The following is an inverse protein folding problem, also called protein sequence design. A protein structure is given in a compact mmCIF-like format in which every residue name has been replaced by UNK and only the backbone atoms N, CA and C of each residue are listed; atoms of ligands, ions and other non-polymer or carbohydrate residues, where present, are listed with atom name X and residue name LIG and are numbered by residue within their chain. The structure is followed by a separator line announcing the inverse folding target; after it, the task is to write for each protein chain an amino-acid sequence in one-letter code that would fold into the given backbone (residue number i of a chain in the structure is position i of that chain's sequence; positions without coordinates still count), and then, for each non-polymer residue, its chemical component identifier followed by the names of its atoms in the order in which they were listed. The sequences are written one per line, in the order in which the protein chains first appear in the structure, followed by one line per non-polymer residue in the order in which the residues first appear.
data_IF_938638046441
#
_entry.id   IF_938638046441
#
_cell.length_a   1.000
_cell.length_b   1.000
_cell.length_c   1.000
_cell.angle_alpha   90.00
_cell.angle_beta   90.00
_cell.angle_gamma   90.00
#
_symmetry.space_group_name_H-M   'P 1'
#
loop_
_entity.id
_entity.type
_entity.pdbx_description
1 polymer ?
#
# COMPACT_ATOMS: atom_id res chain seq x y z
N UNK A 1 -14.03 -21.09 -7.42
CA UNK A 1 -12.25 -20.52 -6.75
C UNK A 1 -12.71 -19.88 -5.29
N UNK A 2 -12.17 -20.11 -3.94
CA UNK A 2 -12.51 -19.59 -2.85
C UNK A 2 -12.13 -18.14 -2.85
N UNK A 3 -12.98 -17.36 -2.57
CA UNK A 3 -12.62 -15.77 -2.48
C UNK A 3 -11.98 -16.01 -1.35
N UNK A 4 -11.13 -14.57 -0.67
CA UNK A 4 -10.37 -14.33 -0.04
C UNK A 4 -11.31 -14.23 1.15
N UNK A 5 -11.20 -14.41 2.45
CA UNK A 5 -11.38 -13.53 3.33
C UNK A 5 -11.38 -12.21 4.09
N UNK A 6 -11.50 -10.94 3.74
CA UNK A 6 -10.32 -9.50 4.16
C UNK A 6 -10.87 -9.44 5.59
N UNK A 7 -9.48 -9.30 6.15
CA UNK A 7 -9.76 -8.58 7.77
C UNK A 7 -8.87 -7.31 7.77
N UNK A 8 -9.11 -6.56 9.11
CA UNK A 8 -8.18 -5.66 9.22
C UNK A 8 -8.05 -5.43 10.64
N UNK A 9 -6.72 -4.88 10.58
CA UNK A 9 -6.27 -4.83 11.75
C UNK A 9 -4.54 -6.33 11.53
N UNK A 10 -3.82 -5.83 12.73
CA UNK A 10 -2.56 -6.80 12.38
C UNK A 10 -2.20 -6.82 14.19
N UNK A 11 -2.53 -6.42 15.03
CA UNK A 11 -2.04 -6.54 16.41
C UNK A 11 -1.84 -7.62 17.28
N UNK A 12 -2.63 -8.87 16.86
CA UNK A 12 -2.85 -10.14 16.70
C UNK A 12 -1.95 -11.07 16.39
N UNK A 13 -1.48 -10.19 15.11
CA UNK A 13 -0.80 -11.45 13.93
C UNK A 13 0.24 -10.76 13.31
N UNK A 14 0.82 -9.72 13.84
CA UNK A 14 1.73 -9.20 13.34
C UNK A 14 3.13 -9.87 13.10
N UNK A 15 3.47 -10.82 13.81
CA UNK A 15 4.61 -11.35 13.33
C UNK A 15 4.34 -12.87 11.42
N UNK A 16 2.88 -13.21 11.50
CA UNK A 16 2.20 -13.42 10.83
C UNK A 16 2.64 -12.55 9.35
N UNK A 17 1.84 -11.52 9.72
CA UNK A 17 2.09 -10.20 8.40
C UNK A 17 3.33 -9.75 8.03
N UNK A 18 4.59 -9.99 8.94
CA UNK A 18 6.27 -9.77 9.05
C UNK A 18 6.55 -10.33 7.91
N UNK A 19 6.01 -11.94 7.99
CA UNK A 19 6.18 -12.99 7.26
C UNK A 19 5.67 -13.37 6.05
N UNK A 20 4.57 -12.80 5.84
CA UNK A 20 4.48 -12.44 4.37
C UNK A 20 5.08 -11.77 3.23
N UNK A 21 5.54 -10.34 3.86
CA UNK A 21 5.95 -9.55 3.36
C UNK A 21 7.55 -10.12 3.14
N UNK A 22 8.21 -10.79 3.86
CA UNK A 22 9.70 -11.37 4.03
C UNK A 22 10.07 -12.81 3.02
N UNK A 23 8.80 -13.44 2.59
CA UNK A 23 8.35 -14.67 2.29
C UNK A 23 7.91 -13.76 0.57
N UNK A 24 7.31 -12.93 0.47
CA UNK A 24 6.85 -12.26 -0.86
C UNK A 24 7.94 -11.37 -1.38
N UNK A 25 8.70 -10.72 -1.04
CA UNK A 25 10.30 -10.09 -1.26
C UNK A 25 11.10 -11.22 -1.65
N UNK A 26 11.40 -11.54 -0.60
CA UNK A 26 12.62 -12.95 -0.37
C UNK A 26 12.58 -13.77 -1.57
N UNK A 27 11.53 -14.13 -2.42
CA UNK A 27 11.16 -15.20 -3.10
C UNK A 27 11.78 -14.21 -4.30
N UNK A 28 11.93 -12.68 -4.51
CA UNK A 28 12.46 -11.81 -5.69
C UNK A 28 13.50 -12.53 -5.71
N UNK A 29 14.61 -12.55 -6.82
CA UNK A 29 16.15 -12.81 -6.99
C UNK A 29 16.92 -11.74 -6.02
N UNK A 30 16.32 -11.25 -5.34
CA UNK A 30 17.44 -10.28 -3.75
C UNK A 30 17.25 -10.91 -2.38
N UNK A 31 17.99 -12.05 -2.07
CA UNK A 31 17.33 -11.95 -0.69
C UNK A 31 17.49 -11.16 0.23
N UNK A 32 18.38 -9.88 0.18
CA UNK A 32 18.25 -8.93 1.11
C UNK A 32 17.09 -7.62 0.72
N UNK A 33 16.20 -7.95 -0.43
CA UNK A 33 14.47 -7.23 -0.23
C UNK A 33 13.78 -7.97 0.36
N UNK A 34 13.28 -9.09 1.07
CA UNK A 34 12.80 -9.46 2.04
C UNK A 34 13.02 -8.93 3.55
N UNK A 35 13.99 -8.89 4.07
CA UNK A 35 14.43 -8.55 5.46
C UNK A 35 14.28 -6.96 5.20
N UNK A 36 14.77 -6.36 4.33
CA UNK A 36 14.17 -5.11 4.33
C UNK A 36 12.67 -4.53 4.33
N UNK A 37 11.71 -5.42 3.36
CA UNK A 37 10.54 -4.82 3.60
C UNK A 37 9.76 -5.01 4.96
N UNK A 38 10.70 -6.61 5.47
CA UNK A 38 10.16 -7.10 6.72
C UNK A 38 10.37 -5.95 7.54
N UNK A 39 11.35 -5.25 8.03
CA UNK A 39 11.53 -4.46 8.75
C UNK A 39 11.10 -3.28 8.45
N UNK A 40 10.46 -2.92 7.36
CA UNK A 40 9.89 -1.51 7.21
C UNK A 40 8.75 -1.60 7.45
N UNK A 41 7.89 -3.16 7.30
CA UNK A 41 6.50 -3.40 8.03
C UNK A 41 6.45 -3.64 9.71
N UNK A 42 7.49 -3.81 9.96
CA UNK A 42 7.28 -3.74 11.61
C UNK A 42 7.32 -2.48 12.20
N UNK A 43 7.95 -1.25 11.27
CA UNK A 43 8.27 0.13 11.68
C UNK A 43 7.09 0.80 11.40
N UNK A 44 6.26 -0.19 10.53
CA UNK A 44 4.96 0.37 10.00
C UNK A 44 3.54 0.18 11.31
N UNK A 45 3.93 -1.57 11.29
CA UNK A 45 3.01 -1.70 12.60
C UNK A 45 2.96 -0.85 14.10
N UNK A 46 4.33 -0.56 14.41
CA UNK A 46 4.48 0.10 15.43
C UNK A 46 3.89 1.91 15.60
N UNK A 47 4.56 2.13 13.94
CA UNK A 47 3.93 3.50 13.46
C UNK A 47 2.50 3.40 13.66
N UNK A 48 1.37 2.74 13.89
CA UNK A 48 -0.31 2.39 13.58
C UNK A 48 -0.44 2.92 12.32
N UNK A 49 0.23 2.07 11.20
CA UNK A 49 -0.09 1.91 10.14
C UNK A 49 -1.47 1.02 10.39
N UNK A 50 -2.36 1.12 9.10
CA UNK A 50 -3.91 0.64 8.73
C UNK A 50 -3.28 -0.97 7.86
N UNK A 51 -3.39 -2.38 8.14
CA UNK A 51 -2.78 -3.23 7.88
C UNK A 51 -4.45 -3.83 7.35
N UNK A 52 -4.44 -4.54 6.16
CA UNK A 52 -5.14 -5.44 5.51
C UNK A 52 -4.90 -6.59 5.07
N UNK A 53 -5.42 -7.97 5.09
CA UNK A 53 -5.14 -9.05 4.92
C UNK A 53 -6.21 -9.91 4.45
N UNK A 54 -5.48 -10.55 3.50
CA UNK A 54 -6.32 -11.31 2.91
C UNK A 54 -6.24 -12.51 3.36
N UNK A 55 -7.27 -13.83 3.78
CA UNK A 55 -7.57 -14.74 4.25
C UNK A 55 -7.55 -15.69 2.95
N UNK A 56 -7.10 -17.56 3.13
CA UNK A 56 -7.65 -18.44 2.60
C UNK A 56 -7.10 -19.94 3.37
N UNK A 57 -8.44 -20.61 3.64
CA UNK A 57 -8.07 -21.75 4.35
C UNK A 57 -7.52 -21.38 5.98
N UNK A 58 -8.10 -20.51 6.07
CA UNK A 58 -7.53 -20.40 7.83
C UNK A 58 -5.75 -19.63 7.81
N UNK A 59 -5.23 -19.03 6.40
CA UNK A 59 -3.69 -18.94 6.54
C UNK A 59 -3.80 -17.42 5.73
N UNK A 60 -2.99 -16.37 6.61
CA UNK A 60 -2.91 -15.20 5.22
C UNK A 60 -2.18 -15.35 3.90
N UNK A 61 -2.82 -15.14 3.64
CA UNK A 61 -2.73 -15.67 1.64
C UNK A 61 -2.05 -13.60 0.94
N UNK A 62 -2.58 -12.56 1.53
CA UNK A 62 -1.43 -11.31 1.56
C UNK A 62 -1.64 -10.14 2.65
N UNK A 63 -1.12 -9.15 2.12
CA UNK A 63 -1.58 -8.27 3.35
C UNK A 63 -1.02 -6.63 2.70
N UNK A 64 -1.66 -5.43 2.50
CA UNK A 64 -1.34 -4.52 2.68
C UNK A 64 -1.17 -3.56 3.62
N UNK A 65 -0.55 -2.51 3.62
CA UNK A 65 -0.23 -1.53 4.40
C UNK A 65 -0.37 0.08 4.08
N UNK A 66 -1.36 0.66 4.97
CA UNK A 66 -1.74 2.14 4.21
C UNK A 66 -1.33 2.88 5.68
N UNK A 67 -0.91 4.50 4.98
CA UNK A 67 -0.78 5.13 6.22
C UNK A 67 -0.86 6.23 5.75
N UNK A 68 -0.90 7.48 6.73
CA UNK A 68 -1.34 8.78 6.31
C UNK A 68 -0.18 9.69 5.35
N UNK A 69 -1.12 10.18 4.10
CA UNK A 69 0.44 10.90 3.62
C UNK A 69 -0.54 12.62 3.76
N UNK A 70 0.30 13.22 4.67
CA UNK A 70 -0.57 14.42 4.58
C UNK A 70 0.16 16.04 4.08
N UNK A 71 -0.27 16.87 3.67
CA UNK A 71 -0.61 18.19 3.02
C UNK A 71 -0.99 18.69 3.91
N UNK A 72 -0.63 19.92 3.26
CA UNK A 72 -1.60 21.46 4.58
C UNK A 72 -2.77 21.46 3.72
N UNK A 73 -3.60 20.97 3.87
CA UNK A 73 -5.29 20.28 2.94
C UNK A 73 -5.82 19.46 4.04
N UNK A 74 -7.19 19.95 3.78
CA UNK A 74 -8.36 19.43 4.55
C UNK A 74 -8.86 18.01 4.08
N UNK A 75 -8.33 17.62 2.83
CA UNK A 75 -8.22 15.89 1.87
C UNK A 75 -7.51 14.99 2.73
N UNK A 76 -8.26 14.05 3.00
CA UNK A 76 -7.54 12.75 3.88
C UNK A 76 -6.89 11.96 2.20
N UNK A 77 -5.83 12.08 2.34
CA UNK A 77 -4.60 11.06 1.35
C UNK A 77 -3.99 9.91 2.20
N UNK A 78 -4.00 8.78 1.53
CA UNK A 78 -3.53 7.41 2.11
C UNK A 78 -2.33 7.39 1.02
N UNK A 79 -1.17 6.97 1.77
CA UNK A 79 -0.37 5.94 0.69
C UNK A 79 -0.44 4.48 1.24
N UNK A 80 -0.96 3.65 -0.21
CA UNK A 80 -0.71 2.51 0.24
C UNK A 80 0.68 1.59 -0.72
N UNK A 81 1.67 1.32 0.25
CA UNK A 81 2.72 0.28 0.59
C UNK A 81 3.15 0.18 1.84
N UNK A 82 3.94 -1.30 1.72
CA UNK A 82 3.67 -2.30 0.91
C UNK A 82 2.85 -3.28 0.34
N UNK A 83 2.59 -3.83 -0.74
CA UNK A 83 1.56 -4.71 -0.45
C UNK A 83 2.19 -6.76 -1.04
N UNK A 84 2.03 -7.38 -0.44
CA UNK A 84 2.40 -8.87 -0.59
C UNK A 84 1.46 -9.74 -0.73
N UNK A 85 1.45 -10.65 -1.62
CA UNK A 85 0.96 -12.00 -1.78
C UNK A 85 1.82 -12.96 -1.51
N UNK A 86 1.53 -14.10 -1.08
CA UNK A 86 2.11 -15.37 -0.79
C UNK A 86 2.77 -15.78 -2.17
N UNK A 87 3.72 -16.12 -2.15
CA UNK A 87 3.83 -16.30 -3.24
C UNK A 87 3.73 -17.63 -3.97
N UNK A 88 2.88 -18.78 -3.20
CA UNK A 88 2.55 -19.99 -3.32
C UNK A 88 0.99 -19.71 -4.00
N UNK A 89 0.45 -18.56 -4.27
CA UNK A 89 -1.20 -18.28 -4.56
C UNK A 89 -1.00 -16.97 -5.32
N UNK A 90 0.37 -16.20 -5.52
CA UNK A 90 0.46 -15.22 -6.80
C UNK A 90 -0.38 -15.77 -7.47
N UNK A 91 -0.73 -15.11 -8.72
CA UNK A 91 -1.79 -14.91 -9.98
C UNK A 91 -3.00 -15.28 -9.63
N UNK A 92 -3.68 -15.57 -8.31
CA UNK A 92 -5.07 -15.88 -8.09
C UNK A 92 -6.13 -14.70 -8.19
N UNK A 93 -5.75 -13.16 -8.58
CA UNK A 93 -6.31 -12.05 -7.68
C UNK A 93 -6.31 -11.80 -6.79
N UNK A 94 -5.83 -12.52 -5.52
CA UNK A 94 -5.71 -12.33 -4.13
C UNK A 94 -5.52 -10.29 -3.76
N UNK A 95 -4.20 -10.30 -4.47
CA UNK A 95 -4.01 -9.27 -4.48
C UNK A 95 -4.86 -7.58 -4.89
N UNK A 96 -5.48 -8.08 -6.02
CA UNK A 96 -6.51 -6.64 -6.22
C UNK A 96 -7.73 -7.07 -5.25
N UNK A 97 -8.22 -8.14 -5.01
CA UNK A 97 -9.09 -8.64 -4.32
C UNK A 97 -9.23 -7.59 -3.15
N UNK A 98 -7.61 -7.71 -2.22
CA UNK A 98 -7.54 -7.11 -1.36
C UNK A 98 -7.44 -5.64 -0.99
N UNK A 99 -7.12 -5.68 -2.37
CA UNK A 99 -6.56 -3.70 -2.45
C UNK A 99 -8.25 -3.26 -2.84
N UNK A 100 -9.10 -3.93 -3.50
CA UNK A 100 -10.66 -3.36 -3.52
C UNK A 100 -11.19 -3.48 -2.46
N UNK A 101 -11.03 -4.32 -1.43
CA UNK A 101 -11.82 -4.21 -0.17
C UNK A 101 -11.62 -3.15 0.69
N UNK A 102 -9.87 -3.17 0.65
CA UNK A 102 -9.21 -2.35 1.68
C UNK A 102 -9.73 -0.68 0.81
N UNK A 103 -10.01 -0.61 -0.55
CA UNK A 103 -10.14 0.92 -1.24
C UNK A 103 -11.65 1.28 -0.51
N UNK A 104 -12.81 0.54 -0.42
CA UNK A 104 -14.10 0.45 -0.44
C UNK A 104 -13.86 0.85 1.27
N UNK A 105 -13.29 0.57 2.15
CA UNK A 105 -13.54 0.76 3.30
C UNK A 105 -13.01 2.09 3.76
N UNK A 106 -11.78 2.49 2.93
CA UNK A 106 -11.40 3.83 3.29
C UNK A 106 -12.18 4.83 2.53
N UNK A 107 -12.70 4.57 1.81
CA UNK A 107 -14.07 5.39 0.78
C UNK A 107 -14.86 5.89 1.64
N UNK A 108 -15.46 4.42 2.56
CA UNK A 108 -16.59 4.61 3.36
C UNK A 108 -15.80 5.45 4.52
N UNK A 109 -15.18 6.23 5.30
CA UNK A 109 -13.94 6.26 6.01
C UNK A 109 -13.41 7.85 5.54
N UNK A 110 -13.88 8.42 4.63
CA UNK A 110 -14.03 9.88 3.71
C UNK A 110 -12.20 9.68 3.55
N UNK A 111 -11.89 8.52 3.33
CA UNK A 111 -10.41 9.32 2.24
C UNK A 111 -10.44 9.13 0.88
N UNK A 112 -10.14 10.68 0.62
CA UNK A 112 -10.37 11.13 -0.96
C UNK A 112 -9.40 10.51 -2.00
N UNK A 113 -8.58 10.50 -1.21
CA UNK A 113 -7.25 9.65 -2.63
C UNK A 113 -6.34 8.79 -1.65
N UNK A 114 -5.68 7.91 -2.73
CA UNK A 114 -5.56 6.75 -2.35
C UNK A 114 -4.29 7.28 -3.05
N UNK A 115 -2.94 7.12 -2.90
CA UNK A 115 -1.96 6.99 -3.72
C UNK A 115 -0.61 5.84 -3.44
N UNK A 116 -0.06 5.36 -4.49
CA UNK A 116 0.91 4.47 -4.03
C UNK A 116 2.32 4.51 -5.15
N UNK A 117 3.28 4.10 -4.86
CA UNK A 117 4.81 3.84 -5.63
C UNK A 117 5.12 2.72 -6.19
N UNK A 118 4.20 2.29 -7.30
CA UNK A 118 4.57 1.02 -7.83
C UNK A 118 4.43 1.30 -9.31
N UNK A 119 4.10 -0.19 -10.11
CA UNK A 119 3.72 -0.82 -11.24
C UNK A 119 2.56 -0.44 -11.56
N UNK A 120 2.12 0.45 -12.57
CA UNK A 120 0.79 0.60 -13.52
C UNK A 120 0.20 -0.79 -13.89
N UNK A 121 0.87 -1.59 -14.32
CA UNK A 121 -0.03 -2.76 -14.89
C UNK A 121 -0.16 -3.70 -14.09
N UNK A 122 -0.07 -3.72 -12.57
CA UNK A 122 -0.65 -4.12 -11.47
C UNK A 122 -1.91 -3.55 -11.11
N UNK A 123 -1.33 -2.07 -10.29
CA UNK A 123 -2.25 -1.10 -10.06
C UNK A 123 -3.33 -0.87 -10.84
N UNK A 124 -3.30 -0.45 -12.23
CA UNK A 124 -4.12 -0.10 -13.21
C UNK A 124 -5.57 -0.74 -13.24
N UNK A 125 -5.25 -2.58 -13.28
CA UNK A 125 -6.28 -3.27 -12.73
C UNK A 125 -7.38 -3.00 -11.39
N UNK A 126 -6.73 -2.29 -10.68
CA UNK A 126 -7.94 -1.72 -9.29
C UNK A 126 -8.07 -0.18 -9.04
N UNK A 127 -7.59 0.32 -10.52
CA UNK A 127 -8.46 1.76 -10.92
C UNK A 127 -7.35 2.56 -10.39
N UNK A 128 -6.34 2.41 -10.27
CA UNK A 128 -5.01 3.90 -9.92
C UNK A 128 -4.51 4.16 -11.71
N UNK A 129 -3.81 5.52 -11.42
CA UNK A 129 -3.49 5.81 -13.03
C UNK A 129 -2.38 6.80 -12.60
N UNK A 130 -1.52 7.45 -13.66
CA UNK A 130 -0.51 7.94 -13.49
C UNK A 130 -0.66 9.29 -13.07
N UNK A 131 -0.08 9.62 -12.00
CA UNK A 131 -0.45 11.18 -11.49
C UNK A 131 1.12 12.40 -11.69
N UNK A 132 0.90 12.91 -11.37
CA UNK A 132 2.36 14.59 -11.29
C UNK A 132 2.79 14.55 -10.29
N UNK A 133 3.74 14.99 -9.62
CA UNK A 133 3.93 15.50 -8.74
C UNK A 133 3.89 16.18 -8.56
N UNK A 134 3.54 17.55 -9.42
CA UNK A 134 3.07 19.10 -9.57
C UNK A 134 1.49 19.06 -9.20
N UNK A 135 1.17 17.69 -9.33
CA UNK A 135 -1.02 17.49 -9.44
C UNK A 135 -0.60 16.68 -7.85
N UNK A 136 -0.17 16.03 -7.22
CA UNK A 136 0.25 15.32 -6.12
C UNK A 136 1.54 15.30 -5.46
N UNK A 137 2.30 16.26 -4.84
CA UNK A 137 3.54 15.97 -4.43
C UNK A 137 3.73 14.85 -3.72
N UNK A 138 5.20 14.04 -4.40
CA UNK A 138 5.89 13.23 -2.90
C UNK A 138 6.59 14.11 -2.25
N UNK A 139 6.84 12.93 -0.72
CA UNK A 139 7.30 13.13 0.16
C UNK A 139 9.06 13.64 0.01
N UNK A 140 9.35 12.45 -0.99
CA UNK A 140 10.57 12.29 -1.24
C UNK A 140 10.96 12.70 -2.80
N UNK A 141 11.95 13.26 -3.52
CA UNK A 141 12.21 12.83 -4.89
C UNK A 141 12.10 11.42 -5.82
N UNK A 142 11.44 11.40 -6.62
CA UNK A 142 11.39 9.73 -6.50
C UNK A 142 12.33 9.50 -8.16
N UNK A 143 12.82 8.40 -7.92
CA UNK A 143 13.51 7.70 -8.56
C UNK A 143 12.94 7.43 -10.12
N UNK A 144 11.68 6.66 -9.82
CA UNK A 144 11.37 6.50 -10.97
C UNK A 144 9.63 7.10 -11.10
N UNK A 145 9.27 8.58 -11.60
CA UNK A 145 8.37 9.23 -11.68
C UNK A 145 7.14 8.77 -12.02
N UNK A 146 7.58 7.38 -12.83
CA UNK A 146 6.35 7.10 -13.37
C UNK A 146 5.36 6.29 -12.80
N UNK A 147 6.01 5.41 -11.97
CA UNK A 147 5.86 4.86 -11.02
C UNK A 147 4.71 5.32 -9.56
N UNK A 148 4.62 6.53 -9.90
CA UNK A 148 3.65 7.85 -8.98
C UNK A 148 2.21 7.71 -9.52
N UNK A 149 1.42 7.03 -8.72
CA UNK A 149 -0.05 6.67 -9.44
C UNK A 149 -0.98 6.82 -8.15
N UNK A 150 -2.16 6.91 -8.86
CA UNK A 150 -3.29 7.49 -7.32
C UNK A 150 -4.28 6.96 -7.99
N UNK A 151 -5.89 6.89 -6.84
CA UNK A 151 -6.91 6.80 -7.39
C UNK A 151 -7.68 7.65 -6.82
N UNK A 152 -8.46 8.78 -7.17
CA UNK A 152 -9.60 9.28 -5.83
C UNK A 152 -10.46 8.31 -5.78
N UNK A 153 -11.02 8.50 -4.28
CA UNK A 153 -12.01 7.89 -3.74
C UNK A 153 -13.44 8.84 -3.30
N UNK A 154 -13.27 9.64 -3.78
CA UNK A 154 -13.97 10.66 -3.17
C UNK A 154 -15.35 11.11 -4.71
N UNK A 155 -15.25 10.11 -5.57
CA UNK A 155 -15.66 10.27 -7.03
C UNK A 155 -16.08 11.47 -7.70
N UNK A 156 -14.56 11.88 -7.93
CA UNK A 156 -14.44 13.63 -8.52
C UNK A 156 -12.68 13.41 -8.89
N UNK A 157 -12.56 14.04 -10.28
CA UNK A 157 -11.01 14.28 -10.55
C UNK A 157 -10.27 14.79 -9.27
N UNK A 158 -8.94 14.13 -9.06
CA UNK A 158 -7.86 14.36 -8.23
C UNK A 158 -7.80 16.37 -8.77
N UNK A 159 -7.49 16.80 -7.80
CA UNK A 159 -7.19 18.99 -7.79
C UNK A 159 -6.01 18.81 -7.28
N UNK A 160 -5.03 19.31 -7.29
CA UNK A 160 -3.53 19.89 -6.79
C UNK A 160 -3.92 20.24 -5.25
N UNK A 161 -2.64 19.17 -4.58
CA UNK A 161 -2.34 19.55 -3.69
C UNK A 161 -1.48 20.07 -3.40
N UNK A 162 -1.30 21.11 -2.39
CA UNK A 162 0.13 21.88 -1.44
C UNK A 162 1.13 21.02 -1.42
N UNK A 163 2.13 21.44 -1.79
CA UNK A 163 3.89 20.95 -1.34
C UNK A 163 3.98 21.58 0.19
N UNK A 164 4.47 20.97 0.99
CA UNK A 164 5.73 19.31 1.02
C UNK A 164 4.29 18.72 1.44
N UNK A 165 4.85 17.29 0.56
CA UNK A 165 3.65 16.08 1.59
C UNK A 165 4.60 15.29 2.45
N UNK A 166 4.06 15.12 3.56
CA UNK A 166 4.55 14.42 4.85
C UNK A 166 4.20 12.73 4.83
N UNK A 167 5.39 12.05 4.66
CA UNK A 167 4.75 10.34 4.98
C UNK A 167 5.08 10.44 7.11
N UNK A 168 4.66 9.48 7.02
CA UNK A 168 5.24 8.55 8.41
C UNK A 168 6.88 8.41 8.62
N UNK A 169 7.61 8.23 9.70
CA UNK A 169 8.50 8.25 9.75
C UNK A 169 9.27 6.80 8.84
N UNK A 170 8.26 5.90 9.04
CA UNK A 170 9.01 4.73 8.72
C UNK A 170 9.28 4.77 7.03
N UNK A 171 8.84 6.26 6.32
CA UNK A 171 9.20 6.55 4.92
C UNK A 171 10.19 7.32 4.86
N UNK A 172 10.66 7.76 5.57
CA UNK A 172 11.81 9.16 5.65
C UNK A 172 12.92 8.78 4.88
N UNK A 173 13.35 7.55 4.78
CA UNK A 173 14.18 7.05 3.70
C UNK A 173 14.51 7.20 2.55
N UNK A 174 15.01 7.81 1.82
CA UNK A 174 15.03 8.36 0.67
C UNK A 174 15.21 6.79 -0.83
N UNK A 175 15.64 6.25 0.27
CA UNK A 175 16.34 5.02 -0.77
C UNK A 175 14.70 4.18 -1.31
N UNK A 176 13.44 4.81 -0.45
CA UNK A 176 12.07 3.99 -0.36
C UNK A 176 11.42 4.65 -2.15
N UNK A 177 12.08 5.25 -2.37
CA UNK A 177 11.21 6.33 -3.53
C UNK A 177 11.96 6.24 -4.47
#
# INVERSE_FOLDING_TARGET
MTQPEIRRGAEAIAAQVVGIFDRSFGASERVDEGAAIAGLVTRLIDEGADIFTAWLDGRIAGAICFTPLTYDDPRRVALLSPVAVDPVVQGRGIGQALIRAALDRLAAESVAIVVTYGDIAFYGKVGFAPVTTDLLPAPQPLSQPEGWIAQSLAGAPITPLPAPARAVPAFDDPDLW
#
